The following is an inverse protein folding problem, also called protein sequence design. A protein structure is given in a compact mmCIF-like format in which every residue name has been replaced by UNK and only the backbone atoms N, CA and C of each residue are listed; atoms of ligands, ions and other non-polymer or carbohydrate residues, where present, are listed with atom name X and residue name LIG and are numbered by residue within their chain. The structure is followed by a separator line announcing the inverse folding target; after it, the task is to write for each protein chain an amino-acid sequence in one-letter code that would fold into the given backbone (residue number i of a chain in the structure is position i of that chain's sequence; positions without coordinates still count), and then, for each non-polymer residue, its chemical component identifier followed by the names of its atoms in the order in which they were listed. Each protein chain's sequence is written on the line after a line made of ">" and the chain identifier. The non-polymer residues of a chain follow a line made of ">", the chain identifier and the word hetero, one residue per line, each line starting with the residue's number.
data_IF_355983936523
#
_entry.id   IF_355983936523
#
_cell.length_a   1.000
_cell.length_b   1.000
_cell.length_c   1.000
_cell.angle_alpha   90.00
_cell.angle_beta   90.00
_cell.angle_gamma   90.00
#
_symmetry.space_group_name_H-M   'P 1'
#
loop_
_entity.id
_entity.type
_entity.pdbx_description
1 polymer ?
#
# COMPACT_ATOMS: atom_id res chain seq x y z
N UNK A 1 4.56 8.04 -21.30
CA UNK A 1 4.23 7.11 -20.36
C UNK A 1 4.09 7.53 -19.40
N UNK A 2 2.79 6.89 -18.69
CA UNK A 2 2.09 7.22 -17.35
C UNK A 2 3.03 7.51 -16.13
N UNK A 3 3.22 8.23 -15.24
CA UNK A 3 4.24 8.37 -14.15
C UNK A 3 3.36 7.22 -13.57
N UNK A 4 2.19 6.92 -13.00
CA UNK A 4 1.63 6.06 -12.47
C UNK A 4 1.47 5.02 -12.36
N UNK A 5 1.68 4.74 -13.93
CA UNK A 5 2.17 3.05 -14.36
C UNK A 5 3.35 2.69 -13.86
N UNK A 6 4.22 3.55 -13.99
CA UNK A 6 5.51 2.83 -13.39
C UNK A 6 5.63 3.19 -11.65
N UNK A 7 5.09 4.23 -10.83
CA UNK A 7 4.91 4.06 -9.56
C UNK A 7 4.60 2.54 -9.28
N UNK A 8 3.19 1.92 -9.78
CA UNK A 8 2.35 1.05 -9.55
C UNK A 8 3.42 -0.95 -10.07
N UNK A 9 4.64 -0.31 -10.82
CA UNK A 9 5.01 -1.62 -11.32
C UNK A 9 6.17 -1.74 -10.53
N UNK A 10 7.21 -1.02 -8.97
CA UNK A 10 7.66 -0.84 -8.36
C UNK A 10 6.93 -0.96 -7.01
N UNK A 11 5.68 -1.10 -6.98
CA UNK A 11 5.43 -1.24 -5.12
C UNK A 11 5.20 -2.97 -5.15
N UNK A 12 5.94 -2.90 -3.89
CA UNK A 12 6.21 -4.23 -2.76
C UNK A 12 5.21 -4.11 -2.01
N UNK A 13 4.98 -5.17 -1.54
CA UNK A 13 4.64 -5.71 0.06
C UNK A 13 5.50 -5.27 1.14
N UNK A 14 6.62 -5.79 1.29
CA UNK A 14 8.13 -5.21 1.88
C UNK A 14 8.53 -4.23 0.57
N UNK A 15 8.94 -2.93 0.68
CA UNK A 15 9.94 -2.69 -0.17
C UNK A 15 11.09 -3.11 -0.38
N UNK A 16 12.25 -3.33 1.09
CA UNK A 16 13.26 -4.17 0.91
C UNK A 16 13.26 -5.28 1.80
N UNK A 17 14.09 -6.45 1.80
CA UNK A 17 14.18 -7.47 2.33
C UNK A 17 15.32 -6.93 3.64
N UNK A 18 16.55 -6.05 3.14
CA UNK A 18 17.53 -5.07 3.89
C UNK A 18 16.51 -4.19 4.79
N UNK A 19 15.49 -3.50 4.26
CA UNK A 19 14.66 -2.91 5.17
C UNK A 19 14.01 -3.45 6.94
N UNK A 20 13.29 -4.48 6.33
CA UNK A 20 13.22 -5.50 7.03
C UNK A 20 14.09 -6.23 8.22
N UNK A 21 15.01 -6.59 7.71
CA UNK A 21 16.32 -6.91 8.72
C UNK A 21 16.96 -5.78 9.40
N UNK A 22 17.02 -4.62 9.19
CA UNK A 22 17.31 -3.03 9.96
C UNK A 22 16.40 -3.11 10.94
N UNK A 23 15.36 -3.40 10.83
CA UNK A 23 13.46 -3.06 11.54
C UNK A 23 14.01 -4.00 12.72
N UNK A 24 14.11 -5.01 12.32
CA UNK A 24 13.98 -6.11 13.50
C UNK A 24 15.90 -6.23 14.13
N UNK A 25 16.43 -5.75 14.05
CA UNK A 25 17.62 -5.60 14.23
C UNK A 25 17.74 -4.76 15.99
N UNK A 26 17.17 -3.32 14.82
CA UNK A 26 16.65 -2.28 15.54
C UNK A 26 15.16 -2.57 16.85
N UNK A 27 15.16 -2.81 16.44
CA UNK A 27 13.82 -3.65 17.14
C UNK A 27 14.21 -4.68 18.07
N UNK A 28 14.95 -5.47 17.98
CA UNK A 28 15.51 -6.56 18.92
C UNK A 28 16.65 -5.71 19.92
N UNK A 29 17.64 -4.64 19.66
CA UNK A 29 18.20 -3.94 20.29
C UNK A 29 17.85 -3.25 21.33
N UNK A 30 16.30 -2.19 20.55
CA UNK A 30 15.36 -1.68 22.10
C UNK A 30 14.87 -2.90 23.36
N UNK A 31 14.31 -4.17 22.76
CA UNK A 31 13.72 -4.83 23.45
C UNK A 31 15.00 -5.69 24.71
N UNK A 32 15.84 -5.41 24.18
CA UNK A 32 17.34 -5.73 24.76
C UNK A 32 17.90 -4.33 26.14
N UNK A 33 17.02 -3.40 25.44
CA UNK A 33 17.55 -2.20 26.77
C UNK A 33 16.37 -1.53 27.32
N UNK A 34 15.14 -2.15 27.08
CA UNK A 34 13.81 -2.19 28.05
C UNK A 34 14.13 -2.57 29.18
N UNK A 35 14.39 -2.35 30.38
CA UNK A 35 14.40 -2.66 31.80
C UNK A 35 12.94 -3.30 31.81
N UNK A 36 12.36 -4.10 31.33
CA UNK A 36 10.89 -4.35 31.14
C UNK A 36 10.75 -6.39 31.70
N UNK A 37 10.52 -6.26 33.36
CA UNK A 37 10.78 -7.37 33.83
C UNK A 37 9.52 -8.15 33.26
N UNK A 38 8.27 -7.86 32.97
CA UNK A 38 7.24 -7.98 32.47
C UNK A 38 6.70 -8.39 31.17
N UNK A 39 7.68 -8.29 30.34
CA UNK A 39 7.63 -8.46 28.81
C UNK A 39 7.60 -10.08 28.96
N UNK A 40 6.17 -10.49 27.80
CA UNK A 40 5.71 -11.63 27.96
C UNK A 40 7.09 -12.29 26.72
N UNK A 41 7.40 -11.45 26.22
CA UNK A 41 8.62 -11.86 24.86
C UNK A 41 10.06 -12.68 25.68
N UNK A 42 9.84 -13.79 25.68
CA UNK A 42 11.13 -14.76 26.50
C UNK A 42 11.92 -15.27 25.59
N UNK A 43 11.60 -15.17 24.15
CA UNK A 43 13.11 -15.88 23.22
C UNK A 43 13.24 -14.90 21.99
N UNK A 44 14.24 -15.27 21.22
CA UNK A 44 14.39 -14.50 20.35
C UNK A 44 13.50 -14.50 19.19
N UNK A 45 13.32 -15.84 18.55
CA UNK A 45 11.66 -16.08 17.84
C UNK A 45 10.80 -15.13 18.22
N UNK A 46 10.11 -14.82 19.14
CA UNK A 46 8.84 -14.47 19.88
C UNK A 46 9.42 -12.73 19.70
N UNK A 47 10.67 -11.91 19.59
CA UNK A 47 10.90 -10.96 19.95
C UNK A 47 10.95 -10.32 18.01
N UNK A 48 11.39 -11.95 17.19
CA UNK A 48 11.39 -11.53 15.84
C UNK A 48 10.24 -12.00 15.08
N UNK A 49 9.31 -12.36 15.84
CA UNK A 49 7.90 -11.92 15.50
C UNK A 49 7.10 -11.38 15.58
N UNK A 50 7.44 -10.44 16.74
CA UNK A 50 7.01 -8.94 16.96
C UNK A 50 7.32 -7.86 16.36
N UNK A 51 8.24 -7.92 16.41
CA UNK A 51 9.43 -6.98 14.87
C UNK A 51 8.59 -7.49 13.86
N UNK A 52 8.20 -7.97 13.29
CA UNK A 52 7.59 -8.60 12.22
C UNK A 52 5.96 -8.12 11.96
N UNK A 53 4.88 -8.39 13.18
CA UNK A 53 3.99 -7.81 13.46
C UNK A 53 3.92 -6.08 13.12
N UNK A 54 4.90 -5.55 13.96
CA UNK A 54 5.24 -4.14 14.23
C UNK A 54 5.42 -3.48 12.89
N UNK A 55 6.23 -3.97 12.10
CA UNK A 55 6.53 -3.80 10.80
C UNK A 55 5.34 -3.95 9.48
N UNK A 56 4.85 -5.06 9.48
CA UNK A 56 3.45 -4.80 8.55
C UNK A 56 2.13 -4.20 8.81
N UNK A 57 2.33 -3.94 10.27
CA UNK A 57 1.45 -2.81 10.56
C UNK A 57 1.81 -1.41 10.40
N UNK A 58 2.84 -1.07 10.47
CA UNK A 58 3.39 0.27 9.92
C UNK A 58 3.32 0.29 8.06
N UNK A 59 3.30 -0.61 7.78
CA UNK A 59 3.67 -0.71 6.40
C UNK A 59 2.35 -0.86 5.80
N UNK A 60 1.16 -1.31 6.34
CA UNK A 60 -0.61 -1.07 5.90
C UNK A 60 -0.52 -0.52 5.64
N UNK A 61 -0.18 0.85 7.05
CA UNK A 61 -0.24 2.10 7.20
C UNK A 61 -0.15 3.29 6.50
N UNK A 62 1.24 2.84 5.79
CA UNK A 62 1.60 3.35 4.57
C UNK A 62 1.29 3.35 3.58
N UNK A 63 0.82 1.96 3.02
CA UNK A 63 0.08 1.89 2.00
C UNK A 63 -1.21 2.40 1.73
N UNK A 64 -2.00 2.64 2.53
CA UNK A 64 -3.21 3.14 2.90
C UNK A 64 -2.77 4.52 2.58
N UNK A 65 -1.95 5.56 3.01
CA UNK A 65 -1.35 6.87 3.00
C UNK A 65 -1.05 7.03 1.66
N UNK A 66 -0.07 6.12 0.89
CA UNK A 66 0.26 5.65 -0.71
C UNK A 66 -0.53 5.79 -1.46
N UNK A 67 -1.97 4.94 -1.68
CA UNK A 67 -2.82 4.83 -2.09
C UNK A 67 -3.81 6.39 -2.35
N UNK A 68 -4.04 6.97 -1.06
CA UNK A 68 -4.64 8.38 -0.54
C UNK A 68 -4.17 9.43 -1.82
N UNK A 69 -2.65 9.35 -1.16
CA UNK A 69 -1.70 10.58 -1.99
C UNK A 69 -2.00 10.45 -3.36
N UNK A 70 -2.10 9.01 -4.09
CA UNK A 70 -1.43 8.98 -5.40
C UNK A 70 -3.21 9.04 -6.18
N UNK A 71 -4.12 9.25 -5.43
CA UNK A 71 -5.70 9.13 -5.59
C UNK A 71 -6.21 10.43 -5.57
N UNK A 72 -5.73 11.83 -4.88
CA UNK A 72 -5.32 13.11 -4.62
C UNK A 72 -4.24 13.37 -5.92
N UNK A 73 -3.44 13.13 -6.22
CA UNK A 73 -2.75 13.42 -7.55
C UNK A 73 -3.46 13.07 -8.87
N UNK A 74 -3.98 12.09 -8.73
CA UNK A 74 -5.10 11.58 -9.88
C UNK A 74 -6.04 12.84 -10.32
N UNK A 75 -6.55 13.08 -9.12
CA UNK A 75 -8.07 14.19 -9.39
C UNK A 75 -7.51 15.38 -9.89
N UNK A 76 -6.20 15.97 -9.00
CA UNK A 76 -5.63 17.40 -9.45
C UNK A 76 -4.83 17.01 -11.01
N UNK A 77 -4.36 16.37 -11.17
CA UNK A 77 -4.31 16.24 -12.57
C UNK A 77 -5.19 16.18 -13.39
N UNK A 78 -6.05 15.36 -13.19
CA UNK A 78 -7.39 15.73 -14.01
C UNK A 78 -8.26 17.16 -13.86
N UNK A 79 -8.16 17.59 -12.82
CA UNK A 79 -8.39 19.13 -12.81
C UNK A 79 -7.65 20.04 -13.82
N UNK A 80 -6.77 20.31 -14.21
CA UNK A 80 -5.59 20.82 -14.61
C UNK A 80 -5.77 20.38 -16.12
N UNK A 81 -6.18 18.88 -16.32
CA UNK A 81 -6.14 19.12 -17.77
C UNK A 81 -7.59 19.29 -18.27
N UNK A 82 -8.79 18.97 -17.09
CA UNK A 82 -10.06 20.32 -17.65
C UNK A 82 -10.06 21.28 -17.98
N UNK A 83 -9.26 22.35 -16.86
CA UNK A 83 -8.67 23.79 -17.01
C UNK A 83 -8.09 24.15 -18.08
N UNK A 84 -7.01 23.00 -18.71
CA UNK A 84 -6.28 22.70 -19.93
C UNK A 84 -7.30 22.69 -21.05
N UNK A 85 -7.95 22.03 -20.77
CA UNK A 85 -8.68 21.35 -22.08
C UNK A 85 -9.84 22.74 -22.57
N UNK A 86 -10.06 23.46 -21.47
CA UNK A 86 -11.29 24.64 -21.77
C UNK A 86 -10.57 26.02 -22.22
N UNK A 87 -8.93 26.02 -21.94
CA UNK A 87 -8.14 26.84 -22.91
C UNK A 87 -7.89 26.99 -24.25
N UNK A 88 -8.43 25.50 -24.71
CA UNK A 88 -7.90 25.06 -26.13
C UNK A 88 -9.04 25.31 -27.26
N UNK A 89 -8.57 25.99 -28.50
CA UNK A 89 -9.50 25.94 -29.51
C UNK A 89 -9.65 24.37 -30.03
N UNK A 90 -11.26 24.34 -30.24
CA UNK A 90 -11.61 23.31 -29.86
C UNK A 90 -11.47 23.24 -32.18
N UNK A 91 -10.67 22.02 -32.69
CA UNK A 91 -10.57 22.04 -33.92
C UNK A 91 -11.73 21.36 -35.08
N UNK A 92 -12.69 22.37 -35.04
CA UNK A 92 -13.63 22.07 -35.54
C UNK A 92 -13.89 22.37 -36.55
N UNK A 93 -14.39 22.55 -37.79
CA UNK A 93 -14.74 22.96 -39.06
C UNK A 93 -15.95 24.10 -39.10
N UNK A 94 -15.40 25.58 -39.46
CA UNK A 94 -15.95 26.86 -38.98
C UNK A 94 -17.06 26.94 -40.23
N UNK A 95 -17.77 25.60 -40.47
CA UNK A 95 -19.22 26.50 -42.06
C UNK A 95 -19.98 26.40 -41.65
N UNK A 96 -20.79 27.10 -41.77
CA UNK A 96 -22.31 26.96 -41.59
C UNK A 96 -22.86 28.22 -40.51
N UNK A 97 -24.08 28.15 -40.33
CA UNK A 97 -24.56 29.17 -39.36
C UNK A 97 -24.20 28.84 -37.82
N UNK A 98 -23.70 30.46 -36.85
CA UNK A 98 -23.19 30.12 -36.31
C UNK A 98 -23.83 29.31 -35.23
N UNK A 99 -24.94 29.44 -34.80
CA UNK A 99 -25.86 28.02 -33.91
C UNK A 99 -25.28 26.41 -34.09
N UNK A 100 -24.69 26.19 -35.74
CA UNK A 100 -24.32 25.01 -35.59
C UNK A 100 -22.78 24.47 -35.50
N UNK A 101 -22.03 25.84 -35.32
CA UNK A 101 -20.23 25.60 -35.10
C UNK A 101 -20.46 25.70 -33.84
N UNK A 102 -21.09 26.36 -33.19
CA UNK A 102 -21.03 26.67 -30.98
C UNK A 102 -21.47 25.21 -31.13
N UNK A 103 -22.61 24.45 -31.58
CA UNK A 103 -23.11 22.94 -31.17
C UNK A 103 -21.85 22.05 -31.63
N UNK A 104 -21.03 21.94 -32.39
CA UNK A 104 -20.05 21.10 -32.59
C UNK A 104 -18.62 21.52 -31.76
N UNK A 105 -18.36 22.86 -31.69
CA UNK A 105 -17.31 23.43 -30.57
C UNK A 105 -17.85 22.61 -29.34
N UNK A 106 -19.20 22.78 -28.73
CA UNK A 106 -19.97 21.75 -27.65
C UNK A 106 -19.49 20.40 -27.79
N UNK A 107 -19.89 19.58 -28.46
CA UNK A 107 -19.48 18.41 -28.42
C UNK A 107 -18.30 17.96 -28.47
N UNK A 108 -17.37 18.48 -28.97
CA UNK A 108 -16.20 18.77 -29.23
C UNK A 108 -15.64 18.49 -27.88
N UNK A 109 -16.02 19.44 -26.60
CA UNK A 109 -15.25 19.54 -25.36
C UNK A 109 -16.09 18.32 -24.74
N UNK A 110 -17.04 18.53 -25.20
CA UNK A 110 -18.15 17.16 -24.16
C UNK A 110 -17.60 15.78 -24.56
N UNK A 111 -17.01 15.52 -25.65
CA UNK A 111 -16.31 14.31 -26.26
C UNK A 111 -14.47 14.21 -25.06
N UNK A 112 -13.76 15.39 -25.17
CA UNK A 112 -13.05 15.25 -24.60
C UNK A 112 -13.10 15.41 -22.90
N UNK A 113 -13.61 16.01 -22.63
CA UNK A 113 -14.19 15.66 -21.01
C UNK A 113 -14.13 14.40 -20.59
N UNK A 114 -15.46 13.72 -21.81
CA UNK A 114 -15.67 12.49 -21.23
C UNK A 114 -14.41 11.72 -21.23
N UNK A 115 -13.44 11.52 -22.04
CA UNK A 115 -12.59 10.65 -22.41
C UNK A 115 -11.61 11.18 -21.25
N UNK A 116 -11.15 12.52 -20.63
CA UNK A 116 -10.23 12.66 -19.50
C UNK A 116 -11.02 11.83 -18.26
N UNK A 117 -12.41 11.98 -18.18
CA UNK A 117 -12.90 11.33 -16.96
C UNK A 117 -12.67 9.44 -17.10
N UNK A 118 -12.94 9.39 -18.43
CA UNK A 118 -12.81 7.50 -18.16
C UNK A 118 -11.35 7.47 -18.06
N UNK A 119 -10.84 8.37 -18.28
CA UNK A 119 -9.21 7.96 -18.23
C UNK A 119 -8.77 8.22 -16.54
N UNK A 120 -9.25 8.82 -15.96
CA UNK A 120 -8.95 8.87 -14.63
C UNK A 120 -9.87 8.47 -13.67
N UNK A 121 -11.15 7.85 -14.15
CA UNK A 121 -11.66 6.95 -13.62
C UNK A 121 -10.82 5.29 -14.13
N UNK A 122 -10.58 4.88 -14.85
CA UNK A 122 -9.48 3.99 -15.24
C UNK A 122 -8.22 3.85 -14.28
N UNK A 123 -7.55 5.15 -14.36
CA UNK A 123 -6.50 5.12 -12.87
C UNK A 123 -6.70 4.80 -11.55
N UNK A 124 -7.74 5.58 -11.12
CA UNK A 124 -8.19 5.59 -10.16
C UNK A 124 -8.14 3.91 -9.77
N UNK A 125 -9.17 3.31 -10.52
CA UNK A 125 -9.52 1.75 -10.53
C UNK A 125 -8.37 0.78 -10.13
N UNK A 126 -7.20 1.52 -11.09
CA UNK A 126 -5.96 0.18 -11.15
C UNK A 126 -5.10 0.57 -9.63
N UNK A 127 -5.02 1.99 -9.72
CA UNK A 127 -4.58 2.48 -8.10
C UNK A 127 -5.28 1.54 -7.10
N UNK A 128 -6.47 1.78 -6.90
CA UNK A 128 -7.40 1.46 -5.51
C UNK A 128 -7.05 -0.37 -5.93
N UNK A 129 -7.83 -0.71 -6.75
CA UNK A 129 -7.26 -2.04 -7.30
C UNK A 129 -5.74 -3.12 -6.47
N UNK A 130 -4.66 -2.15 -6.69
CA UNK A 130 -3.11 -2.53 -6.26
C UNK A 130 -2.96 -2.65 -5.01
N UNK A 131 -3.93 -1.28 -4.54
CA UNK A 131 -2.99 -1.02 -3.29
C UNK A 131 -4.41 -1.99 -2.49
N UNK A 132 -5.30 -2.20 -2.51
CA UNK A 132 -6.26 -3.21 -1.77
C UNK A 132 -5.81 -4.43 -1.75
N UNK A 133 -5.29 -4.84 -3.12
CA UNK A 133 -4.31 -6.04 -3.34
C UNK A 133 -3.65 -6.35 -2.10
N UNK A 134 -2.77 -5.64 -2.25
CA UNK A 134 -1.62 -4.89 -0.81
C UNK A 134 -1.69 -5.65 0.69
N UNK A 135 -2.63 -4.72 0.74
CA UNK A 135 -3.50 -4.45 2.05
C UNK A 135 -3.56 -5.71 2.61
N UNK A 136 -4.65 -6.51 1.78
CA UNK A 136 -4.90 -7.72 2.01
C UNK A 136 -4.03 -8.78 2.15
N UNK A 137 -2.64 -8.67 1.43
CA UNK A 137 -1.49 -9.68 1.70
C UNK A 137 -1.07 -9.37 3.08
N UNK A 138 -0.61 -7.47 3.41
CA UNK A 138 -0.13 -7.40 4.37
C UNK A 138 -1.53 -8.14 6.10
N UNK A 139 -2.53 -8.23 5.73
CA UNK A 139 -3.16 -8.28 6.67
C UNK A 139 -3.40 -9.85 7.43
N UNK A 140 -3.01 -10.89 5.42
CA UNK A 140 -2.51 -12.15 5.60
C UNK A 140 -1.46 -12.23 6.30
N UNK A 141 -0.53 -11.77 6.15
CA UNK A 141 0.67 -11.95 6.73
C UNK A 141 0.96 -11.42 8.44
N UNK A 142 0.50 -10.44 8.56
CA UNK A 142 -0.10 -10.34 9.90
C UNK A 142 -0.88 -10.90 10.74
N UNK A 143 -1.92 -11.51 10.54
CA UNK A 143 -2.60 -12.46 10.96
C UNK A 143 -2.15 -14.05 11.34
N UNK A 144 -0.91 -14.14 10.24
CA UNK A 144 -0.26 -15.71 10.25
C UNK A 144 1.05 -15.52 11.26
N UNK A 145 1.42 -13.90 11.59
CA UNK A 145 2.76 -14.11 12.33
C UNK A 145 2.03 -13.50 14.02
N UNK A 146 0.77 -12.73 14.02
CA UNK A 146 0.45 -12.91 15.12
C UNK A 146 0.14 -14.29 15.53
N UNK A 147 -0.74 -14.98 15.06
CA UNK A 147 -0.87 -16.76 15.09
C UNK A 147 0.27 -17.39 15.66
N UNK A 148 1.14 -17.18 15.02
CA UNK A 148 2.61 -18.30 15.37
C UNK A 148 2.78 -17.02 17.02
N UNK A 149 3.31 -16.27 17.07
CA UNK A 149 3.29 -15.58 18.14
C UNK A 149 2.68 -15.74 19.05
N UNK A 150 1.34 -15.61 19.32
CA UNK A 150 0.56 -16.02 20.00
C UNK A 150 0.69 -18.07 20.63
N UNK A 151 0.84 -18.89 19.72
CA UNK A 151 1.13 -20.52 20.03
C UNK A 151 2.37 -20.23 20.52
N UNK A 152 3.39 -19.26 20.25
CA UNK A 152 4.49 -19.43 21.21
C UNK A 152 4.81 -18.78 22.38
N UNK A 153 3.72 -18.08 22.89
CA UNK A 153 3.29 -17.10 24.26
C UNK A 153 2.34 -17.99 25.17
N UNK A 154 1.75 -19.11 24.18
CA UNK A 154 1.51 -20.35 25.00
C UNK A 154 1.42 -21.50 25.17
N UNK A 155 2.74 -21.61 24.49
CA UNK A 155 3.24 -23.07 24.47
C UNK A 155 4.05 -23.33 26.04
N UNK A 156 3.27 -24.12 26.76
CA UNK A 156 3.91 -24.78 27.92
C UNK A 156 5.38 -24.86 27.91
N UNK A 157 6.03 -24.00 28.84
CA UNK A 157 7.52 -24.11 29.39
C UNK A 157 8.03 -26.01 29.58
N UNK A 158 7.14 -27.57 29.41
CA UNK A 158 7.83 -28.27 29.66
C UNK A 158 8.24 -29.10 28.82
N UNK A 159 9.14 -29.02 28.11
CA UNK A 159 9.63 -29.61 27.01
C UNK A 159 11.63 -29.81 26.89
N UNK A 160 11.86 -29.53 28.31
CA UNK A 160 13.41 -28.87 28.70
C UNK A 160 13.21 -29.48 30.13
N UNK A 161 13.31 -31.02 30.35
CA UNK A 161 14.10 -31.60 31.56
C UNK A 161 13.65 -33.56 31.78
N UNK A 162 13.88 -33.92 31.11
CA UNK A 162 14.08 -35.21 31.39
C UNK A 162 15.18 -36.04 30.94
N UNK A 163 16.34 -35.71 32.08
CA UNK A 163 17.42 -36.92 31.98
C UNK A 163 16.77 -38.34 31.86
N UNK A 164 17.56 -38.57 30.63
CA UNK A 164 18.00 -40.15 30.31
C UNK A 164 18.44 -41.05 31.10
N UNK A 165 17.58 -40.93 32.20
CA UNK A 165 18.45 -41.80 33.33
C UNK A 165 18.09 -43.16 32.31
N UNK A 166 19.25 -43.87 31.97
CA UNK A 166 19.57 -45.02 31.36
C UNK A 166 19.81 -45.91 32.85
N UNK A 167 18.54 -46.80 32.57
CA UNK A 167 18.44 -47.89 33.61
C UNK A 167 19.65 -49.37 33.23
N UNK A 168 20.42 -49.36 33.92
CA UNK A 168 21.09 -50.63 34.25
C UNK A 168 22.48 -51.46 32.92
#
# INVERSE_FOLDING_TARGET
>A
MNSIVRTLKELKLIPSDLELKEFKIDHYINWLTQDNPNTSLTTKEMIELDAEVCFLQQRRQQLAEECDRLISECFEQFKQDSIGLRKTKPPVIRIGAPHQVEAREQQWFETQLNRLETTCNQELNVIRGRYVALIQECDHWLDRTQNRLTELQHRPSNALDQPTGEPS
#
